data_IF_130453859297
#
_entry.id   IF_130453859297
#
_cell.length_a   1.000
_cell.length_b   1.000
_cell.length_c   1.000
_cell.angle_alpha   90.00
_cell.angle_beta   90.00
_cell.angle_gamma   90.00
#
_symmetry.space_group_name_H-M   'P 1'
#
loop_
_entity.id
_entity.type
_entity.pdbx_description
1 polymer ?
#
# COMPACT_ATOMS: atom_id res chain seq x y z
N UNK A 1 -11.02 -7.31 14.97
CA UNK A 1 -10.01 -6.63 14.57
C UNK A 1 -9.76 -5.47 15.24
N UNK A 2 -8.22 -5.09 15.28
CA UNK A 2 -8.18 -3.60 15.44
C UNK A 2 -8.12 -3.32 14.69
N UNK A 3 -8.33 -1.67 14.44
CA UNK A 3 -7.81 -0.82 13.30
C UNK A 3 -6.48 -0.93 12.63
N UNK A 4 -5.21 -1.20 13.56
CA UNK A 4 -4.00 -1.00 13.38
C UNK A 4 -4.11 -2.36 12.19
N UNK A 5 -4.82 -3.61 12.74
CA UNK A 5 -4.51 -4.85 11.83
C UNK A 5 -5.34 -4.57 10.65
N UNK A 6 -6.09 -3.79 10.94
CA UNK A 6 -7.06 -3.17 9.45
C UNK A 6 -6.49 -2.73 8.19
N UNK A 7 -5.76 -1.70 8.98
CA UNK A 7 -4.63 -0.72 7.77
C UNK A 7 -3.81 -1.71 7.04
N UNK A 8 -3.17 -2.46 8.24
CA UNK A 8 -2.24 -3.30 7.52
C UNK A 8 -2.42 -4.25 6.75
N UNK A 9 -4.11 -5.43 6.84
CA UNK A 9 -4.49 -5.80 5.99
C UNK A 9 -4.94 -4.81 4.83
N UNK A 10 -5.32 -4.06 4.66
CA UNK A 10 -5.36 -3.53 3.58
C UNK A 10 -4.67 -2.80 2.56
N UNK A 11 -3.61 -2.11 3.27
CA UNK A 11 -2.20 -2.01 3.09
C UNK A 11 -1.66 -3.18 2.02
N UNK A 12 -1.79 -4.76 2.73
CA UNK A 12 -1.34 -5.91 1.97
C UNK A 12 -2.67 -6.31 0.94
N UNK A 13 -3.34 -6.04 1.01
CA UNK A 13 -4.06 -6.27 -0.18
C UNK A 13 -4.01 -5.57 -1.36
N UNK A 14 -3.67 -4.05 -1.38
CA UNK A 14 -3.41 -3.25 -2.40
C UNK A 14 -2.08 -3.44 -2.55
N UNK A 15 -1.10 -4.11 -2.25
CA UNK A 15 0.31 -4.40 -2.58
C UNK A 15 -0.41 -6.11 -3.60
N UNK A 16 -0.75 -6.57 -3.09
CA UNK A 16 -1.07 -7.96 -3.98
C UNK A 16 -1.94 -7.85 -4.63
N UNK A 17 -2.91 -6.45 -5.07
CA UNK A 17 -3.87 -7.01 -6.05
C UNK A 17 -2.63 -5.88 -7.06
N UNK A 18 -2.07 -5.07 -6.65
CA UNK A 18 -0.82 -4.51 -8.18
C UNK A 18 -0.10 -5.47 -8.52
N UNK A 19 0.31 -6.58 -7.51
CA UNK A 19 1.42 -7.48 -7.83
C UNK A 19 0.76 -8.54 -8.72
N UNK A 20 -0.30 -9.31 -8.73
CA UNK A 20 -1.27 -9.94 -9.66
C UNK A 20 -1.43 -8.82 -10.53
N UNK A 21 -1.77 -7.96 -10.52
CA UNK A 21 -2.16 -7.19 -11.92
C UNK A 21 -1.01 -7.10 -13.00
N UNK A 22 0.39 -6.62 -12.63
CA UNK A 22 1.32 -6.33 -13.35
C UNK A 22 1.58 -7.45 -14.01
N UNK A 23 1.59 -8.69 -13.03
CA UNK A 23 1.69 -10.22 -13.63
C UNK A 23 0.77 -10.72 -14.60
N UNK A 24 -0.69 -10.22 -14.40
CA UNK A 24 -1.30 -10.54 -15.58
C UNK A 24 -1.43 -9.33 -16.59
N UNK A 25 -0.93 -8.20 -16.69
CA UNK A 25 -0.20 -7.53 -18.15
C UNK A 25 0.79 -8.11 -18.75
N UNK A 26 1.44 -8.58 -18.05
CA UNK A 26 2.96 -9.04 -18.50
C UNK A 26 2.55 -10.72 -19.22
N UNK A 27 1.02 -11.28 -19.13
CA UNK A 27 0.87 -12.31 -19.91
C UNK A 27 0.11 -11.48 -21.24
N UNK A 28 -0.09 -10.50 -21.28
CA UNK A 28 -1.18 -9.96 -22.31
C UNK A 28 -2.92 -9.77 -22.05
N UNK A 29 -3.06 -9.46 -21.06
CA UNK A 29 -4.33 -9.44 -20.19
C UNK A 29 -4.34 -8.25 -20.30
N UNK A 30 -5.79 -7.74 -20.32
CA UNK A 30 -6.18 -5.88 -20.18
C UNK A 30 -6.40 -5.68 -18.69
N UNK A 31 -5.61 -5.23 -17.81
CA UNK A 31 -6.32 -5.20 -16.45
C UNK A 31 -6.33 -3.86 -16.11
N UNK A 32 -7.04 -2.90 -16.87
CA UNK A 32 -6.98 -1.22 -17.12
C UNK A 32 -8.25 -1.28 -15.71
N UNK A 33 -9.08 -2.08 -15.92
CA UNK A 33 -10.09 -1.92 -14.73
C UNK A 33 -10.31 -2.90 -13.65
N UNK A 34 -9.30 -3.84 -13.19
CA UNK A 34 -9.03 -4.01 -11.77
C UNK A 34 -8.47 -3.74 -10.88
N UNK A 35 -7.66 -2.04 -11.36
CA UNK A 35 -6.54 -1.74 -9.84
C UNK A 35 -7.73 -1.22 -8.71
N UNK A 36 -7.59 -2.06 -7.37
CA UNK A 36 -8.03 -1.66 -6.15
C UNK A 36 -7.29 -0.74 -5.61
N UNK A 37 -8.11 0.71 -5.44
CA UNK A 37 -7.15 1.44 -5.31
C UNK A 37 -7.89 2.08 -3.81
N UNK A 38 -7.40 1.34 -2.97
CA UNK A 38 -7.91 1.67 -1.48
C UNK A 38 -6.91 2.68 -0.22
N UNK A 39 -6.37 3.61 -1.08
CA UNK A 39 -4.98 4.20 -0.69
C UNK A 39 -6.23 5.55 0.29
N UNK A 40 -6.79 5.92 0.23
CA UNK A 40 -7.97 6.86 0.63
C UNK A 40 -8.52 5.99 1.98
N UNK A 41 -9.17 5.05 1.87
CA UNK A 41 -9.62 4.27 3.15
C UNK A 41 -8.25 4.19 4.25
N UNK A 42 -7.31 3.64 3.99
CA UNK A 42 -5.78 3.37 4.56
C UNK A 42 -5.59 4.49 4.86
N UNK A 43 -5.03 6.21 4.48
CA UNK A 43 -4.72 6.69 5.04
C UNK A 43 -5.54 7.53 6.05
N UNK A 44 -7.15 7.85 5.75
CA UNK A 44 -8.47 7.65 6.74
C UNK A 44 -8.14 7.06 7.86
N UNK A 45 -8.06 5.93 7.90
CA UNK A 45 -8.07 5.01 9.24
C UNK A 45 -7.05 5.25 9.83
N UNK A 46 -5.73 5.88 9.49
CA UNK A 46 -4.44 5.97 9.84
C UNK A 46 -4.70 7.58 10.66
N UNK A 47 -5.90 7.92 10.23
CA UNK A 47 -6.08 9.52 10.64
C UNK A 47 -5.89 10.61 10.36
N UNK A 48 -5.34 10.77 8.64
CA UNK A 48 -5.32 11.90 7.76
C UNK A 48 -6.70 12.13 7.23
N UNK A 49 -7.22 13.12 8.07
CA UNK A 49 -8.82 13.78 8.22
C UNK A 49 -8.75 14.65 6.17
N UNK A 50 -7.27 15.52 6.22
CA UNK A 50 -6.84 16.01 5.01
C UNK A 50 -5.72 15.43 4.44
N UNK A 51 -5.77 14.46 3.09
CA UNK A 51 -5.61 13.75 2.50
C UNK A 51 -4.40 15.09 1.54
N UNK A 52 -3.23 15.80 1.53
CA UNK A 52 -2.59 16.63 1.00
C UNK A 52 -1.83 15.39 -0.09
N UNK A 53 -2.09 16.38 -1.74
CA UNK A 53 -1.36 15.32 -2.85
C UNK A 53 0.03 14.55 -1.92
N UNK A 54 0.93 15.35 -1.40
CA UNK A 54 2.35 15.05 -0.97
C UNK A 54 2.23 13.47 -0.45
N UNK A 55 0.95 13.10 0.42
CA UNK A 55 0.87 12.30 1.30
C UNK A 55 0.80 10.81 0.25
N UNK A 56 -0.61 11.20 -0.31
CA UNK A 56 -0.78 10.36 -2.01
C UNK A 56 0.49 9.91 -2.26
N UNK A 57 1.00 10.49 -2.57
CA UNK A 57 2.61 10.23 -3.23
C UNK A 57 3.49 9.88 -2.36
N UNK A 58 3.84 10.31 -1.71
CA UNK A 58 4.21 9.58 -0.79
C UNK A 58 3.75 7.93 -0.15
N UNK A 59 2.74 7.98 0.06
CA UNK A 59 1.71 6.68 -0.20
C UNK A 59 1.83 5.73 -0.94
N UNK A 60 1.73 6.06 -1.99
CA UNK A 60 2.04 5.05 -3.62
C UNK A 60 3.96 4.95 -3.79
N UNK A 61 4.64 5.88 -3.50
CA UNK A 61 6.18 5.55 -3.46
C UNK A 61 6.55 4.32 -3.04
N UNK A 62 5.96 4.34 -1.74
CA UNK A 62 6.21 2.75 -0.65
C UNK A 62 5.46 1.88 -1.02
N UNK A 63 3.95 1.80 -1.85
CA UNK A 63 3.50 0.72 -2.33
C UNK A 63 4.45 0.15 -3.61
N UNK A 64 4.83 1.51 -4.76
CA UNK A 64 5.35 0.88 -5.69
C UNK A 64 6.49 -0.21 -4.98
N UNK A 65 7.39 0.41 -4.44
CA UNK A 65 8.79 -0.21 -4.00
C UNK A 65 8.19 -1.16 -3.37
N UNK A 66 7.37 -1.90 -2.70
CA UNK A 66 6.56 -3.19 -2.00
C UNK A 66 6.27 -3.67 -2.84
N UNK A 67 5.78 -3.19 -4.51
CA UNK A 67 5.40 -4.15 -5.13
C UNK A 67 6.44 -4.64 -6.08
N UNK A 68 7.57 -3.82 -6.63
CA UNK A 68 8.75 -3.97 -6.90
C UNK A 68 9.79 -5.43 -6.44
N UNK A 69 9.81 -4.73 -4.58
CA UNK A 69 10.20 -6.06 -4.15
C UNK A 69 9.67 -7.18 -4.14
N UNK A 70 8.53 -7.23 -4.01
CA UNK A 70 7.27 -8.71 -3.88
C UNK A 70 7.37 -9.31 -5.00
N UNK A 71 8.05 -10.82 -5.14
CA UNK A 71 7.30 -11.57 -6.02
C UNK A 71 6.30 -12.41 -5.73
N UNK A 72 5.72 -13.47 -6.79
CA UNK A 72 4.60 -15.26 -6.85
C UNK A 72 5.21 -15.58 -5.22
N UNK A 73 6.69 -15.91 -5.30
CA UNK A 73 6.98 -16.56 -4.19
C UNK A 73 7.34 -16.74 -2.62
N UNK A 74 7.65 -15.24 -2.85
CA UNK A 74 7.51 -14.81 -1.25
C UNK A 74 6.54 -13.49 -1.15
N UNK A 75 5.47 -14.02 -1.70
CA UNK A 75 4.38 -13.07 -1.58
C UNK A 75 4.28 -12.78 -0.09
N UNK A 76 3.73 -14.14 0.64
CA UNK A 76 3.19 -13.84 1.98
C UNK A 76 3.85 -12.94 2.86
N UNK A 77 5.23 -13.61 2.87
CA UNK A 77 6.05 -12.73 3.88
C UNK A 77 6.40 -11.53 3.42
N UNK A 78 6.33 -11.07 1.89
CA UNK A 78 6.87 -9.72 1.68
C UNK A 78 5.21 -8.99 1.73
N UNK A 79 4.13 -9.04 1.58
CA UNK A 79 3.35 -8.51 2.34
C UNK A 79 3.64 -8.29 3.92
N UNK A 80 3.51 -9.33 4.59
CA UNK A 80 3.45 -8.96 6.13
C UNK A 80 4.74 -8.01 6.38
N UNK A 81 5.93 -8.05 6.18
CA UNK A 81 6.77 -7.06 5.57
C UNK A 81 6.53 -5.48 5.83
N UNK A 82 6.01 -5.58 4.51
CA UNK A 82 5.82 -4.15 3.41
C UNK A 82 4.66 -3.79 4.82
N UNK A 83 3.15 -4.27 4.32
CA UNK A 83 2.62 -3.92 5.40
C UNK A 83 2.84 -2.92 6.61
N UNK A 84 3.15 -3.77 7.69
CA UNK A 84 4.14 -3.17 9.06
C UNK A 84 5.10 -1.86 8.79
N UNK A 85 5.87 -2.47 7.81
CA UNK A 85 6.74 -1.43 7.08
C UNK A 85 5.85 0.22 7.18
N UNK A 86 4.59 0.22 5.84
CA UNK A 86 4.20 1.54 5.53
C UNK A 86 3.18 1.35 6.42
N UNK A 87 2.63 0.99 7.43
CA UNK A 87 1.87 1.04 8.88
C UNK A 87 2.70 2.24 9.30
N UNK A 88 4.40 2.06 10.10
CA UNK A 88 5.15 2.45 10.83
C UNK A 88 5.06 3.83 10.25
N UNK A 89 5.43 3.58 8.73
CA UNK A 89 6.22 5.34 8.18
C UNK A 89 4.95 5.89 8.03
N UNK A 90 3.77 5.75 8.22
CA UNK A 90 2.55 6.48 8.15
C UNK A 90 2.32 7.08 9.64
N UNK A 91 2.72 6.04 10.45
CA UNK A 91 2.44 6.44 12.24
C UNK A 91 3.72 7.85 12.55
N UNK A 92 4.79 7.74 11.72
CA UNK A 92 5.61 8.60 11.97
C UNK A 92 5.66 9.88 11.23
N UNK A 93 4.97 10.07 10.15
CA UNK A 93 4.64 11.37 9.26
C UNK A 93 3.19 11.88 10.22
N UNK A 94 2.55 11.09 11.08
CA UNK A 94 1.37 11.66 11.72
C UNK A 94 2.11 12.53 12.91
N UNK A 95 3.30 11.43 13.43
CA UNK A 95 3.74 12.13 14.80
C UNK A 95 4.70 13.56 14.68
N UNK A 96 5.33 13.33 13.15
CA UNK A 96 6.37 13.99 13.10
C UNK A 96 6.40 15.12 11.89
N UNK A 97 5.49 15.18 11.48
CA UNK A 97 5.09 15.29 10.07
C UNK A 97 5.70 14.96 8.29
N UNK A 98 5.31 15.43 7.43
CA UNK A 98 5.55 14.70 6.14
C UNK A 98 7.40 15.10 5.84
N UNK A 99 8.28 14.06 5.83
CA UNK A 99 9.20 14.15 5.59
C UNK A 99 9.44 15.11 4.05
N UNK A 100 10.84 16.16 3.97
CA UNK A 100 10.55 17.27 2.66
C UNK A 100 10.84 16.61 1.34
#
# INVERSE_FOLDING_TARGET
MNTKQLIIHLIGEQIRNQVLILALEKLGFDCTNYTLNISEVVLKLAGFNITADRLYQRYFELIEKAVEDTSYHDMDEKLAKWSEIIFNELQDIKLNGLPP
#
